data_IF_275781487485
#
_entry.id   IF_275781487485
#
_cell.length_a   1.000
_cell.length_b   1.000
_cell.length_c   1.000
_cell.angle_alpha   90.00
_cell.angle_beta   90.00
_cell.angle_gamma   90.00
#
_symmetry.space_group_name_H-M   'P 1'
#
loop_
_entity.id
_entity.type
_entity.pdbx_description
1 polymer ?
#
# COMPACT_ATOMS: atom_id res chain seq x y z
N UNK A 1 71.17 -9.11 -12.15
CA UNK A 1 69.95 -9.49 -11.66
C UNK A 1 69.19 -9.59 -10.95
N UNK A 2 67.99 -9.59 -11.44
CA UNK A 2 67.28 -9.47 -11.18
C UNK A 2 66.53 -9.25 -10.46
N UNK A 3 65.47 -8.48 -10.45
CA UNK A 3 64.81 -8.72 -10.73
C UNK A 3 63.49 -8.63 -10.23
N UNK A 4 62.48 -8.15 -10.25
CA UNK A 4 61.33 -8.46 -10.37
C UNK A 4 60.81 -7.57 -9.99
N UNK A 5 59.73 -7.74 -10.12
CA UNK A 5 58.24 -7.69 -10.06
C UNK A 5 57.71 -6.70 -9.60
N UNK A 6 57.25 -6.04 -9.67
CA UNK A 6 56.62 -4.76 -9.01
C UNK A 6 54.94 -5.55 -9.46
N UNK A 7 54.55 -6.45 -8.24
CA UNK A 7 53.01 -6.73 -8.36
C UNK A 7 52.48 -5.51 -8.37
N UNK A 8 51.48 -4.93 -9.08
CA UNK A 8 50.79 -4.04 -9.15
C UNK A 8 49.04 -4.68 -8.52
N UNK A 9 49.03 -3.79 -7.41
CA UNK A 9 47.79 -4.39 -6.93
C UNK A 9 46.61 -3.38 -7.23
N UNK A 10 45.80 -4.65 -8.77
CA UNK A 10 44.67 -4.21 -8.75
C UNK A 10 43.80 -3.44 -7.84
N UNK A 11 43.45 -2.30 -8.60
CA UNK A 11 42.27 -1.49 -8.52
C UNK A 11 41.13 -2.65 -8.41
N UNK A 12 40.77 -2.14 -7.28
CA UNK A 12 39.45 -3.14 -6.81
C UNK A 12 38.60 -1.95 -6.90
N UNK A 13 38.08 -2.33 -8.09
CA UNK A 13 36.52 -1.90 -8.75
C UNK A 13 35.47 -2.05 -7.45
N UNK A 14 35.52 -1.12 -6.50
CA UNK A 14 34.17 -1.40 -5.81
C UNK A 14 32.99 -0.93 -6.52
N UNK A 15 32.53 -2.41 -7.56
CA UNK A 15 31.13 -1.84 -8.17
C UNK A 15 30.41 -2.51 -7.10
N UNK A 16 29.68 -1.27 -6.22
CA UNK A 16 28.84 -1.42 -5.48
C UNK A 16 27.35 -0.40 -6.18
N UNK A 17 27.21 -1.63 -7.26
CA UNK A 17 25.41 -1.50 -8.05
C UNK A 17 25.00 -1.73 -6.72
N UNK A 18 24.63 -1.03 -5.74
CA UNK A 18 23.35 -0.71 -5.42
C UNK A 18 22.36 -0.31 -6.10
N UNK A 19 21.23 -1.09 -6.91
CA UNK A 19 20.58 -1.08 -7.45
C UNK A 19 19.56 -1.19 -6.44
N UNK A 20 19.05 -0.51 -5.78
CA UNK A 20 18.37 0.28 -4.80
C UNK A 20 17.23 0.13 -5.76
N UNK A 21 16.18 -0.86 -6.21
CA UNK A 21 15.06 -1.05 -6.70
C UNK A 21 14.05 -0.03 -5.65
N UNK A 22 13.73 0.97 -5.64
CA UNK A 22 12.99 1.73 -4.37
C UNK A 22 11.49 0.56 -4.46
N UNK A 23 11.15 -0.26 -3.21
CA UNK A 23 10.34 -0.46 -3.71
C UNK A 23 9.10 0.55 -2.97
N UNK A 24 8.59 1.27 -4.13
CA UNK A 24 7.65 2.74 -3.90
C UNK A 24 6.45 2.18 -3.18
N UNK A 25 6.50 0.87 -2.88
CA UNK A 25 5.09 0.26 -2.17
C UNK A 25 5.00 1.23 -0.73
N UNK A 26 5.68 0.86 -0.18
CA UNK A 26 5.88 1.70 1.31
C UNK A 26 5.92 3.03 1.59
N UNK A 27 5.70 3.80 0.83
CA UNK A 27 5.51 4.86 0.83
C UNK A 27 4.07 5.96 0.93
N UNK A 28 2.87 4.94 0.39
CA UNK A 28 1.68 5.07 0.58
C UNK A 28 1.44 4.87 1.79
N UNK A 29 2.00 3.70 2.31
CA UNK A 29 1.31 4.15 3.79
C UNK A 29 1.79 4.77 4.81
N UNK A 30 3.10 4.95 4.72
CA UNK A 30 3.97 6.17 5.27
C UNK A 30 3.01 7.98 5.26
N UNK A 31 2.40 8.28 4.21
CA UNK A 31 2.01 9.31 3.81
C UNK A 31 0.48 9.86 4.52
N UNK A 32 -0.16 8.72 4.65
CA UNK A 32 -1.75 8.43 4.80
C UNK A 32 -1.88 8.85 6.53
N UNK A 33 -0.49 9.13 7.25
CA UNK A 33 -0.42 8.84 8.63
C UNK A 33 -0.69 10.39 9.34
N UNK A 34 -1.41 11.26 8.44
CA UNK A 34 -2.00 12.40 9.60
C UNK A 34 -2.93 11.49 10.32
N UNK A 35 -2.29 10.89 11.40
CA UNK A 35 -2.98 10.64 12.68
C UNK A 35 -3.62 12.15 13.19
N UNK A 36 -4.44 12.79 12.74
CA UNK A 36 -4.80 13.96 13.54
C UNK A 36 -6.48 13.14 14.10
N UNK A 37 -6.33 12.47 15.73
CA UNK A 37 -7.23 12.30 15.94
C UNK A 37 -8.25 13.69 16.24
N UNK A 38 -9.72 13.04 15.62
CA UNK A 38 -10.57 14.36 15.70
C UNK A 38 -10.59 14.94 17.49
N UNK A 39 -10.80 15.71 17.51
CA UNK A 39 -11.69 15.91 18.54
C UNK A 39 -12.53 15.79 19.34
N UNK A 40 -12.54 16.03 20.88
CA UNK A 40 -13.71 15.27 21.57
C UNK A 40 -14.97 16.05 20.64
N UNK A 41 -15.70 14.97 20.86
CA UNK A 41 -17.46 14.77 19.60
C UNK A 41 -17.04 14.07 18.51
N UNK A 42 -15.86 13.88 17.74
CA UNK A 42 -15.97 13.47 16.57
C UNK A 42 -16.63 11.80 16.75
N UNK A 43 -17.80 11.46 15.70
CA UNK A 43 -17.84 10.02 15.20
C UNK A 43 -17.15 9.04 15.30
N UNK A 44 -16.90 7.56 15.58
CA UNK A 44 -15.54 6.95 15.39
C UNK A 44 -15.37 6.59 14.36
N UNK A 45 -14.41 5.55 14.27
CA UNK A 45 -13.53 5.24 13.26
C UNK A 45 -15.36 4.22 11.87
N UNK A 46 -15.46 5.50 10.95
CA UNK A 46 -16.27 4.71 9.97
C UNK A 46 -16.01 4.11 9.14
N UNK A 47 -14.70 4.20 8.56
CA UNK A 47 -14.01 2.95 7.96
C UNK A 47 -12.75 2.55 8.03
N UNK A 48 -12.46 1.55 7.96
CA UNK A 48 -11.28 0.78 8.52
C UNK A 48 -10.60 -0.41 7.20
N UNK A 49 -9.47 0.06 6.90
CA UNK A 49 -8.36 -1.18 6.13
C UNK A 49 -7.12 -2.01 7.12
N UNK A 50 -7.69 -3.27 6.80
CA UNK A 50 -6.73 -3.99 7.67
C UNK A 50 -5.87 -5.26 6.88
N UNK A 51 -4.68 -4.94 6.76
CA UNK A 51 -3.88 -5.76 6.17
C UNK A 51 -4.06 -6.16 5.01
N UNK A 52 -4.51 -5.03 4.06
CA UNK A 52 -5.04 -5.10 2.62
C UNK A 52 -3.83 -5.66 1.69
N UNK A 53 -4.23 -6.02 0.88
CA UNK A 53 -3.09 -6.47 -0.18
C UNK A 53 -4.23 -6.47 -1.79
N UNK A 54 -3.54 -6.36 -2.47
CA UNK A 54 -4.47 -6.17 -3.85
C UNK A 54 -3.67 -6.96 -4.77
N UNK A 55 -3.81 -7.69 -5.86
CA UNK A 55 -3.44 -8.15 -6.94
C UNK A 55 -4.47 -7.90 -8.22
N UNK A 56 -3.02 -7.72 -9.51
CA UNK A 56 -3.86 -7.77 -10.95
C UNK A 56 -3.22 -9.08 -11.33
N UNK A 57 -4.02 -10.07 -12.07
CA UNK A 57 -3.44 -11.59 -12.04
C UNK A 57 -2.11 -11.58 -11.47
N UNK A 58 -0.80 -11.84 -11.39
CA UNK A 58 0.40 -12.34 -10.46
C UNK A 58 1.30 -10.96 -9.99
N UNK A 59 0.78 -9.87 -10.27
CA UNK A 59 1.28 -8.53 -9.61
C UNK A 59 0.69 -8.44 -8.65
N UNK A 60 1.11 -8.24 -7.66
CA UNK A 60 1.15 -7.67 -6.20
C UNK A 60 1.29 -5.99 -6.29
N UNK A 61 0.56 -5.44 -6.14
CA UNK A 61 0.26 -3.61 -6.31
C UNK A 61 -0.12 -3.06 -5.02
N UNK A 62 -0.98 -4.22 -3.93
CA UNK A 62 -1.45 -3.13 -2.41
C UNK A 62 -0.52 -4.46 -1.44
N UNK A 63 0.36 -3.95 -0.67
CA UNK A 63 1.24 -4.93 0.46
C UNK A 63 0.77 -4.36 1.94
N UNK A 64 0.29 -5.41 2.12
CA UNK A 64 -0.12 -4.74 3.50
C UNK A 64 -0.64 -3.29 4.32
N UNK A 65 -1.70 -3.05 3.84
CA UNK A 65 -2.07 -1.78 3.82
C UNK A 65 -3.13 -1.57 5.18
N UNK A 66 -2.58 -0.84 5.87
CA UNK A 66 -3.83 -0.34 7.11
C UNK A 66 -4.00 0.82 7.28
N UNK A 67 -5.22 1.11 7.60
CA UNK A 67 -5.61 2.64 8.01
C UNK A 67 -7.07 2.88 7.84
N UNK A 68 -7.58 3.40 8.95
CA UNK A 68 -8.58 4.40 9.84
C UNK A 68 -8.73 5.37 8.55
N UNK A 69 -9.98 5.24 8.33
CA UNK A 69 -10.86 6.50 8.13
C UNK A 69 -12.22 6.95 9.36
N UNK A 70 -11.65 8.37 9.80
CA UNK A 70 -12.95 8.71 11.01
C UNK A 70 -14.44 9.31 9.96
N UNK A 71 -15.44 8.66 11.02
CA UNK A 71 -16.33 9.74 10.36
C UNK A 71 -16.49 11.37 10.42
N UNK A 72 -17.38 11.69 9.34
CA UNK A 72 -16.71 13.12 9.12
C UNK A 72 -15.60 13.66 8.86
N UNK A 73 -14.88 13.27 8.65
CA UNK A 73 -13.57 13.62 7.94
C UNK A 73 -13.13 13.51 6.38
N UNK A 74 -12.55 13.95 6.23
CA UNK A 74 -11.82 14.16 4.82
C UNK A 74 -10.63 13.24 5.08
N UNK A 75 -9.66 12.25 4.06
CA UNK A 75 -8.83 12.00 3.91
C UNK A 75 -8.18 11.82 2.72
N UNK A 76 -6.98 12.09 2.52
CA UNK A 76 -6.47 12.59 1.18
C UNK A 76 -5.48 11.73 1.04
N UNK A 77 -5.10 11.00 0.30
CA UNK A 77 -4.12 9.86 -0.26
C UNK A 77 -3.23 10.28 -0.97
N UNK A 78 -2.01 10.76 -1.10
CA UNK A 78 -1.07 11.23 -1.71
C UNK A 78 0.25 10.42 -1.96
N UNK A 79 0.75 10.86 -3.04
CA UNK A 79 1.86 9.76 -3.51
C UNK A 79 1.88 10.32 -4.96
N UNK A 80 2.91 9.64 -5.54
CA UNK A 80 3.35 9.42 -6.81
C UNK A 80 1.84 8.82 -7.42
N UNK A 81 2.35 9.10 -9.27
CA UNK A 81 1.70 8.11 -10.00
C UNK A 81 1.93 6.65 -9.89
N UNK A 82 0.79 6.04 -10.20
CA UNK A 82 0.70 4.47 -10.64
C UNK A 82 1.75 3.56 -8.94
N UNK A 83 1.67 4.65 -7.88
CA UNK A 83 2.02 3.38 -6.53
C UNK A 83 0.74 2.80 -6.01
N UNK A 84 -0.60 2.92 -6.88
CA UNK A 84 -1.56 2.25 -6.14
C UNK A 84 -2.86 2.80 -5.03
N UNK A 85 -2.82 4.17 -5.35
CA UNK A 85 -3.72 4.54 -4.95
C UNK A 85 -5.04 4.39 -4.87
N UNK A 86 -5.10 4.71 -6.53
CA UNK A 86 -6.26 4.49 -7.33
C UNK A 86 -7.11 2.49 -6.58
N UNK A 87 -5.87 1.76 -6.92
CA UNK A 87 -6.69 0.43 -6.77
C UNK A 87 -6.93 0.57 -5.25
N UNK A 88 -6.48 0.95 -3.96
CA UNK A 88 -6.80 0.99 -2.89
C UNK A 88 -8.05 1.96 -2.73
N UNK A 89 -8.46 3.13 -3.17
CA UNK A 89 -10.12 3.37 -3.32
C UNK A 89 -11.01 2.48 -3.95
N UNK A 90 -10.31 1.62 -4.75
CA UNK A 90 -11.61 0.21 -5.41
C UNK A 90 -11.66 -0.77 -4.36
N UNK A 91 -10.65 -1.27 -3.54
CA UNK A 91 -10.77 -2.01 -2.48
C UNK A 91 -11.92 -1.45 -1.56
N UNK A 92 -11.55 -0.14 -0.97
CA UNK A 92 -12.31 0.34 -0.35
C UNK A 92 -13.83 0.57 -0.42
N UNK A 93 -14.56 0.20 -1.99
CA UNK A 93 -15.43 0.48 -2.66
C UNK A 93 -15.86 -1.02 -2.95
N UNK A 94 -15.62 -2.04 -2.94
CA UNK A 94 -15.69 -3.38 -3.70
C UNK A 94 -15.47 -2.94 -4.67
N UNK A 95 -14.97 -2.05 -5.38
CA UNK A 95 -15.03 -2.24 -7.20
C UNK A 95 -13.50 -2.76 -7.84
N UNK A 96 -12.89 -2.95 -6.64
CA UNK A 96 -11.74 -3.52 -7.50
C UNK A 96 -12.06 -5.48 -8.17
N UNK A 97 -13.18 -6.10 -7.05
CA UNK A 97 -13.75 -7.26 -7.96
C UNK A 97 -13.95 -7.11 -9.12
N UNK A 98 -14.74 -6.08 -9.59
CA UNK A 98 -14.84 -6.31 -11.05
C UNK A 98 -14.11 -6.50 -12.01
N UNK A 99 -12.40 -6.34 -12.01
CA UNK A 99 -11.71 -6.34 -12.52
C UNK A 99 -11.05 -7.39 -12.97
N UNK A 100 -11.15 -8.33 -14.03
CA UNK A 100 -10.62 -9.50 -14.42
C UNK A 100 -9.37 -9.67 -14.00
N UNK A 101 -9.00 -11.01 -13.41
CA UNK A 101 -8.05 -11.00 -12.96
C UNK A 101 -7.77 -10.43 -11.53
N UNK A 102 -8.33 -9.41 -11.24
CA UNK A 102 -8.25 -8.72 -9.47
C UNK A 102 -8.41 -10.07 -8.42
N UNK A 103 -7.63 -9.72 -7.85
CA UNK A 103 -7.79 -10.34 -6.25
C UNK A 103 -7.61 -9.49 -4.95
N UNK A 104 -8.19 -9.89 -4.32
CA UNK A 104 -8.20 -9.10 -2.72
C UNK A 104 -7.85 -9.88 -1.70
N UNK A 105 -7.04 -9.93 -0.42
CA UNK A 105 -6.86 -10.68 0.88
C UNK A 105 -6.66 -8.94 2.35
N UNK A 106 -7.20 -9.56 3.12
CA UNK A 106 -7.47 -8.49 4.44
C UNK A 106 -8.28 -7.88 4.49
N UNK A 107 -8.91 -7.26 5.33
CA UNK A 107 -10.20 -6.70 5.92
C UNK A 107 -10.66 -5.15 5.18
N UNK A 108 -11.72 -5.40 5.05
CA UNK A 108 -12.13 -3.42 4.48
C UNK A 108 -13.81 -3.18 5.86
N UNK A 109 -13.50 -2.84 6.67
CA UNK A 109 -14.93 -2.38 7.68
C UNK A 109 -15.21 -1.48 7.46
N UNK A 110 -16.80 -1.46 7.51
CA UNK A 110 -17.40 0.12 7.31
C UNK A 110 -18.55 0.04 8.44
N UNK A 111 -18.50 0.79 9.33
CA UNK A 111 -18.78 0.58 11.06
C UNK A 111 -18.59 -0.43 11.71
N UNK A 112 -17.30 -0.94 11.65
CA UNK A 112 -17.46 -2.47 12.15
C UNK A 112 -17.28 -3.27 11.61
N UNK A 113 -18.23 -3.63 10.06
CA UNK A 113 -19.39 -4.93 10.06
C UNK A 113 -17.88 -4.60 8.63
N UNK A 114 -17.62 -5.87 8.18
CA UNK A 114 -16.75 -6.61 6.73
C UNK A 114 -17.63 -6.49 6.14
N UNK A 115 -17.20 -5.44 5.11
CA UNK A 115 -17.66 -5.45 3.91
C UNK A 115 -17.73 -5.74 2.47
N UNK A 116 -17.16 -7.00 2.85
CA UNK A 116 -16.75 -8.45 1.85
C UNK A 116 -17.45 -9.13 2.73
N UNK A 117 -18.00 -9.67 3.60
CA UNK A 117 -18.64 -10.54 3.97
C UNK A 117 -19.50 -10.85 2.81
N UNK A 118 -20.00 -12.25 3.24
CA UNK A 118 -20.92 -13.15 2.16
C UNK A 118 -22.23 -12.79 2.40
N UNK A 119 -22.99 -12.29 1.51
CA UNK A 119 -24.44 -12.07 1.53
C UNK A 119 -24.64 -10.03 1.99
N UNK A 120 -23.08 -9.43 1.93
CA UNK A 120 -23.38 -7.93 1.93
C UNK A 120 -23.99 -7.65 0.28
N UNK A 121 -24.31 -6.53 0.91
CA UNK A 121 -25.36 -5.70 -0.36
C UNK A 121 -24.39 -4.82 -0.64
N UNK A 122 -23.35 -4.96 -2.30
CA UNK A 122 -22.72 -4.37 -2.57
C UNK A 122 -23.30 -2.75 -3.18
N UNK A 123 -24.88 -2.26 -3.47
CA UNK A 123 -25.06 -1.52 -4.33
C UNK A 123 -25.41 -0.56 -2.81
N UNK A 124 -25.77 -1.03 -1.67
CA UNK A 124 -25.23 0.14 -0.15
C UNK A 124 -24.25 0.33 0.00
N UNK A 125 -23.07 -0.35 -0.14
CA UNK A 125 -21.57 -0.05 0.01
C UNK A 125 -20.90 1.67 -1.10
N UNK A 126 -21.83 1.55 -2.12
CA UNK A 126 -21.39 2.17 -3.27
C UNK A 126 -21.91 3.67 -2.92
#
# INVERSE_FOLDING_TARGET
MINSGAQDPLDKGNENMETTTPSSLSSVAANAAAKKKPGSGALGVGLEARGVHAWFGDKLVLKDISLDFWSGTVTALIGPSGCGKSTFIRTLNRMHEFIPGAAMAGDVLLNGKDIYESGTDVTKIR
#
